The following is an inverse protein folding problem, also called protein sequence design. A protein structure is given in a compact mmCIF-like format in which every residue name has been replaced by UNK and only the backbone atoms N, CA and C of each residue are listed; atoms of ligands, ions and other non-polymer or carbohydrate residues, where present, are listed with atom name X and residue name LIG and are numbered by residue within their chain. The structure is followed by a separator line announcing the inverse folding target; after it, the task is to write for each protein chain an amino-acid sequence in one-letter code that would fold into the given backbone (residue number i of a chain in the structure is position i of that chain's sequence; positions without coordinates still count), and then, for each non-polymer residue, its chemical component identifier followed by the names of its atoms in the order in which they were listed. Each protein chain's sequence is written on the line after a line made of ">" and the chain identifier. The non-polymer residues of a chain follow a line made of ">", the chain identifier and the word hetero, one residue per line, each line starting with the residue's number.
data_IF_916340515244
#
_entry.id   IF_916340515244
#
_cell.length_a   1.000
_cell.length_b   1.000
_cell.length_c   1.000
_cell.angle_alpha   90.00
_cell.angle_beta   90.00
_cell.angle_gamma   90.00
#
_symmetry.space_group_name_H-M   'P 1'
#
loop_
_entity.id
_entity.type
_entity.pdbx_description
1 polymer ?
#
# COMPACT_ATOMS: atom_id res chain seq x y z
N UNK A 1 -7.94 -7.92 -15.14
CA UNK A 1 -8.21 -7.57 -14.13
C UNK A 1 -8.08 -5.86 -13.64
N UNK A 2 -9.32 -5.69 -13.75
CA UNK A 2 -9.64 -4.25 -13.52
C UNK A 2 -9.32 -3.41 -12.06
N UNK A 3 -8.92 -2.55 -12.27
CA UNK A 3 -9.40 -1.69 -10.55
C UNK A 3 -10.53 -1.12 -10.97
N UNK A 4 -11.44 -1.31 -9.35
CA UNK A 4 -12.07 -0.27 -9.20
C UNK A 4 -12.52 0.46 -8.70
N UNK A 5 -12.35 1.62 -8.97
CA UNK A 5 -12.02 3.28 -8.53
C UNK A 5 -13.31 3.29 -7.44
N UNK A 6 -13.09 3.79 -6.66
CA UNK A 6 -14.39 4.05 -5.78
C UNK A 6 -14.87 5.23 -5.68
N UNK A 7 -14.02 6.44 -5.88
CA UNK A 7 -14.29 7.52 -6.02
C UNK A 7 -13.80 7.77 -7.03
N UNK A 8 -14.34 8.98 -8.17
CA UNK A 8 -13.76 9.56 -9.46
C UNK A 8 -13.26 10.59 -9.03
N UNK A 9 -13.07 11.27 -8.12
CA UNK A 9 -12.44 12.13 -7.28
C UNK A 9 -11.05 11.81 -7.04
N UNK A 10 -9.79 12.28 -7.67
CA UNK A 10 -8.54 11.91 -7.52
C UNK A 10 -7.88 12.38 -5.85
N UNK A 11 -8.88 13.27 -6.07
CA UNK A 11 -8.33 14.14 -4.51
C UNK A 11 -8.59 13.59 -3.21
N UNK A 12 -9.51 12.97 -3.15
CA UNK A 12 -10.36 11.80 -2.18
C UNK A 12 -8.79 11.16 -2.00
N UNK A 13 -7.84 10.77 -3.21
CA UNK A 13 -6.87 9.62 -2.33
C UNK A 13 -5.53 10.23 -2.11
N UNK A 14 -5.66 11.72 -1.82
CA UNK A 14 -4.61 12.79 -1.25
C UNK A 14 -5.32 12.70 0.11
N UNK A 15 -6.53 12.55 0.09
CA UNK A 15 -7.00 12.76 2.11
C UNK A 15 -6.65 11.80 2.83
N UNK A 16 -6.34 12.78 4.16
CA UNK A 16 -6.22 12.03 5.42
C UNK A 16 -7.10 11.45 6.14
N UNK A 17 -7.02 10.44 6.92
CA UNK A 17 -7.79 9.97 7.88
C UNK A 17 -7.16 9.36 9.08
N UNK A 18 -7.92 8.27 10.08
CA UNK A 18 -7.40 7.65 10.84
C UNK A 18 -6.28 6.85 10.43
N UNK A 19 -6.20 5.99 9.62
CA UNK A 19 -5.62 4.75 9.51
C UNK A 19 -4.20 5.98 9.03
N UNK A 20 -4.45 6.53 7.60
CA UNK A 20 -3.90 6.85 6.61
C UNK A 20 -3.94 8.61 6.92
N UNK A 21 -3.03 8.41 8.48
CA UNK A 21 -2.73 9.74 9.08
C UNK A 21 -1.34 10.72 9.03
N UNK A 22 -1.26 10.67 7.56
CA UNK A 22 -0.07 11.02 6.66
C UNK A 22 0.09 12.34 6.97
N UNK A 23 -0.35 13.60 7.93
CA UNK A 23 -0.42 14.56 8.17
C UNK A 23 0.59 14.64 9.95
N UNK A 24 0.59 13.33 10.07
CA UNK A 24 0.91 12.65 11.75
C UNK A 24 2.55 13.31 11.52
N UNK A 25 3.27 14.41 12.65
CA UNK A 25 4.21 14.44 12.26
C UNK A 25 5.50 13.29 12.42
N UNK A 26 5.63 12.48 12.46
CA UNK A 26 6.21 10.47 12.27
C UNK A 26 6.32 10.03 10.82
N UNK A 27 5.30 10.34 10.24
CA UNK A 27 4.68 10.40 8.57
C UNK A 27 5.69 11.07 8.03
N UNK A 28 5.19 12.53 8.55
CA UNK A 28 6.07 13.81 7.59
C UNK A 28 7.39 13.78 8.15
N UNK A 29 8.20 13.14 9.17
CA UNK A 29 9.64 13.07 9.14
C UNK A 29 10.51 12.33 8.21
N UNK A 30 9.26 10.71 8.15
CA UNK A 30 10.08 9.58 7.19
C UNK A 30 9.70 10.26 6.14
N UNK A 31 8.57 11.05 5.83
CA UNK A 31 7.94 11.12 4.40
C UNK A 31 9.69 12.18 3.50
N UNK A 32 9.86 13.24 4.43
CA UNK A 32 10.67 13.96 4.19
C UNK A 32 12.13 13.72 3.84
N UNK A 33 12.56 12.87 4.88
CA UNK A 33 13.96 11.86 5.23
C UNK A 33 13.83 11.24 3.29
N UNK A 34 12.91 10.40 3.36
CA UNK A 34 12.83 9.82 1.63
C UNK A 34 12.79 10.72 0.37
N UNK A 35 12.35 11.75 0.64
CA UNK A 35 12.57 12.82 -0.15
C UNK A 35 13.63 13.45 -0.72
N UNK A 36 14.82 13.38 0.71
CA UNK A 36 15.90 14.03 0.23
C UNK A 36 16.89 13.17 -1.42
N UNK A 37 16.63 12.25 -1.27
CA UNK A 37 17.45 11.44 -2.17
C UNK A 37 16.96 11.57 -3.33
N UNK A 38 15.66 11.32 -3.76
CA UNK A 38 14.36 11.23 -4.94
C UNK A 38 14.37 12.69 -5.50
N UNK A 39 14.28 12.35 -6.86
CA UNK A 39 14.40 13.59 -8.01
C UNK A 39 12.63 13.61 -8.47
N UNK A 40 11.95 13.41 -8.72
CA UNK A 40 10.85 12.77 -8.99
C UNK A 40 9.67 11.86 -8.39
N UNK A 41 8.58 12.37 -8.26
CA UNK A 41 7.00 11.44 -7.97
C UNK A 41 7.66 9.56 -8.48
N UNK A 42 7.79 9.44 -9.29
CA UNK A 42 8.50 7.64 -9.52
C UNK A 42 9.52 7.64 -8.65
N UNK A 43 10.43 8.40 -8.66
CA UNK A 43 11.63 7.85 -7.86
C UNK A 43 11.51 8.00 -6.26
N UNK A 44 10.48 8.66 -5.92
CA UNK A 44 9.91 8.68 -4.45
C UNK A 44 9.00 7.48 -4.20
N UNK A 45 8.12 7.60 -5.06
CA UNK A 45 7.35 6.08 -5.07
C UNK A 45 8.08 5.04 -4.73
N UNK A 46 9.00 4.70 -5.62
CA UNK A 46 10.00 3.72 -5.90
C UNK A 46 10.80 3.12 -4.17
N UNK A 47 10.92 4.55 -3.71
CA UNK A 47 12.34 4.69 -2.73
C UNK A 47 11.25 4.33 -1.39
N UNK A 48 9.72 4.91 -1.29
CA UNK A 48 9.11 4.77 -0.25
C UNK A 48 8.59 3.47 -0.42
N UNK A 49 8.35 3.00 -1.20
CA UNK A 49 8.00 0.88 -1.44
C UNK A 49 9.15 0.28 -0.80
N UNK A 50 10.16 0.91 -1.31
CA UNK A 50 11.52 -0.14 -0.64
C UNK A 50 11.99 0.13 0.84
N UNK A 51 11.69 1.12 1.30
CA UNK A 51 11.58 1.37 2.53
C UNK A 51 10.63 0.52 3.43
N UNK A 52 9.29 0.96 3.12
CA UNK A 52 8.36 0.10 3.96
C UNK A 52 8.94 -1.27 3.70
N UNK A 53 9.17 -2.01 2.52
CA UNK A 53 9.29 -3.62 2.07
C UNK A 53 10.39 -3.67 3.59
N UNK A 54 11.34 -3.15 3.20
CA UNK A 54 12.29 -3.29 4.28
C UNK A 54 12.86 -3.19 5.86
N UNK A 55 12.06 -2.04 5.87
CA UNK A 55 12.11 -1.73 7.38
C UNK A 55 10.45 -1.81 8.17
N UNK A 56 9.56 -2.41 7.65
CA UNK A 56 9.05 -3.14 8.41
C UNK A 56 8.43 -4.83 8.43
N UNK A 57 9.28 -5.07 9.11
CA UNK A 57 9.31 -6.96 9.42
C UNK A 57 7.38 -7.10 9.13
N UNK A 58 7.48 -8.12 8.90
CA UNK A 58 5.76 -8.99 9.20
C UNK A 58 6.34 -9.49 10.47
N UNK A 59 4.88 -9.22 10.97
CA UNK A 59 4.46 -9.81 12.40
C UNK A 59 4.92 -11.55 12.84
N UNK A 60 4.27 -12.61 11.76
CA UNK A 60 4.97 -13.58 11.52
C UNK A 60 6.49 -14.33 11.68
N UNK A 61 7.53 -13.23 11.05
CA UNK A 61 8.64 -13.25 11.28
C UNK A 61 9.40 -12.71 12.11
N UNK A 62 8.49 -11.84 12.76
CA UNK A 62 8.99 -10.91 14.21
C UNK A 62 9.04 -11.32 14.94
N UNK A 63 7.96 -12.25 15.17
CA UNK A 63 7.30 -12.83 16.44
C UNK A 63 6.78 -11.10 17.72
N UNK A 64 6.22 -10.63 16.90
CA UNK A 64 6.18 -9.37 17.69
C UNK A 64 4.64 -9.17 17.44
N UNK A 65 3.62 -9.35 18.35
CA UNK A 65 2.15 -9.21 18.35
C UNK A 65 1.84 -8.26 18.31
N UNK A 66 2.18 -7.16 18.50
CA UNK A 66 1.30 -6.00 18.31
C UNK A 66 0.80 -5.62 16.90
N UNK A 67 -0.55 -5.30 16.58
CA UNK A 67 -1.46 -5.27 15.26
C UNK A 67 -1.49 -3.40 15.44
N UNK A 68 -0.53 -3.06 14.95
CA UNK A 68 -0.56 -1.38 14.51
C UNK A 68 -1.67 -1.51 13.21
N UNK A 69 -2.56 0.23 13.46
CA UNK A 69 -3.46 0.18 12.57
C UNK A 69 -3.39 1.28 11.50
N UNK A 70 -2.63 2.77 12.66
CA UNK A 70 -2.18 3.48 12.06
C UNK A 70 -0.85 4.06 11.56
N UNK A 71 -0.78 4.65 10.30
CA UNK A 71 0.80 4.82 9.22
C UNK A 71 1.68 5.41 10.46
N UNK A 72 1.33 6.21 11.42
CA UNK A 72 2.19 7.07 12.28
C UNK A 72 3.17 5.50 13.04
N UNK A 73 1.44 5.00 13.54
CA UNK A 73 2.02 3.68 14.58
C UNK A 73 3.11 2.71 14.17
N UNK A 74 2.81 2.47 12.47
CA UNK A 74 3.08 1.13 12.14
C UNK A 74 5.08 1.94 11.82
N UNK A 75 4.94 3.23 11.19
CA UNK A 75 6.42 3.79 11.01
C UNK A 75 7.30 3.76 12.42
N UNK A 76 6.32 4.19 13.48
CA UNK A 76 7.15 4.19 15.12
C UNK A 76 7.73 2.59 15.25
N UNK A 77 6.38 1.66 15.32
CA UNK A 77 7.26 0.41 15.82
C UNK A 77 7.63 -0.45 14.76
N UNK A 78 7.66 -0.38 13.53
CA UNK A 78 8.23 -1.12 12.56
C UNK A 78 7.79 -2.60 12.41
N UNK A 79 6.30 -2.62 12.83
CA UNK A 79 6.37 -4.02 12.70
C UNK A 79 4.57 -3.88 12.23
N UNK A 80 3.97 -5.00 11.60
CA UNK A 80 3.33 -5.01 11.30
C UNK A 80 2.90 -6.31 9.68
N UNK A 81 1.62 -7.22 9.42
CA UNK A 81 1.40 -7.33 8.28
C UNK A 81 0.82 -6.90 6.77
N UNK A 82 0.71 -7.39 6.10
CA UNK A 82 0.50 -7.51 4.71
C UNK A 82 -0.47 -5.80 4.67
N UNK A 83 -1.77 -5.98 5.80
CA UNK A 83 -2.08 -4.41 5.68
C UNK A 83 -1.37 -3.59 6.24
N UNK A 84 -1.04 -3.09 7.46
CA UNK A 84 0.01 -2.36 8.24
C UNK A 84 0.72 -1.42 7.31
N UNK A 85 1.57 -2.60 6.31
CA UNK A 85 2.69 -1.96 5.24
C UNK A 85 1.79 -1.47 4.05
N UNK A 86 0.84 -1.60 3.87
CA UNK A 86 -0.01 -1.13 2.69
C UNK A 86 -0.72 0.08 3.45
N UNK A 87 -0.68 0.36 4.39
CA UNK A 87 -1.57 1.65 5.46
C UNK A 87 -0.09 2.70 5.31
N UNK A 88 0.84 2.21 5.92
CA UNK A 88 2.43 2.82 5.38
C UNK A 88 2.57 3.45 4.60
N UNK A 89 2.62 2.49 3.25
CA UNK A 89 2.89 3.01 2.33
C UNK A 89 1.92 4.17 1.35
N UNK A 90 0.62 4.03 1.80
CA UNK A 90 -0.43 4.61 1.27
C UNK A 90 0.07 6.11 2.07
N UNK A 91 0.32 6.34 3.34
CA UNK A 91 0.83 7.44 4.38
C UNK A 91 1.52 8.20 3.65
N UNK A 92 2.55 7.35 3.41
CA UNK A 92 4.21 7.99 2.45
C UNK A 92 3.61 8.52 1.45
N UNK A 93 3.15 7.84 0.43
CA UNK A 93 2.73 8.40 -0.77
C UNK A 93 2.05 9.78 -0.57
N UNK A 94 0.64 9.71 -0.22
CA UNK A 94 0.04 10.50 0.03
C UNK A 94 0.66 12.17 0.81
N UNK A 95 1.31 11.56 1.86
CA UNK A 95 2.16 12.67 2.43
C UNK A 95 3.28 13.45 0.99
N UNK A 96 3.69 12.96 0.17
CA UNK A 96 4.11 13.29 -1.09
C UNK A 96 3.20 14.06 -2.15
N UNK A 97 1.97 14.07 -1.75
CA UNK A 97 1.22 14.42 -2.94
C UNK A 97 0.92 13.89 -4.23
N UNK A 98 1.16 11.69 -4.04
CA UNK A 98 0.75 10.74 -4.74
C UNK A 98 -0.51 10.28 -5.05
N UNK A 99 -1.09 10.72 -5.07
CA UNK A 99 -2.67 9.72 -5.17
C UNK A 99 -2.66 8.26 -4.86
N UNK A 100 -2.97 7.82 -3.94
CA UNK A 100 -2.82 6.39 -3.11
C UNK A 100 -4.25 5.96 -2.59
N UNK A 101 -4.06 5.03 -2.83
CA UNK A 101 -5.47 3.50 -2.03
C UNK A 101 -4.90 2.78 -1.60
N UNK A 102 -5.99 1.69 -0.74
CA UNK A 102 -5.88 0.56 -0.31
C UNK A 102 -6.98 -0.22 -1.43
N UNK A 103 -6.33 -1.38 -1.85
CA UNK A 103 -7.06 -2.49 -2.60
C UNK A 103 -6.34 -3.72 -1.91
N UNK A 104 -7.77 -4.96 -1.65
CA UNK A 104 -7.31 -6.13 -0.96
C UNK A 104 -7.36 -7.13 -2.24
N UNK A 105 -6.48 -8.36 -2.25
CA UNK A 105 -6.99 -9.61 -2.90
C UNK A 105 -6.80 -10.52 -2.20
N UNK A 106 -7.99 -11.60 -2.42
CA UNK A 106 -7.98 -12.95 -1.75
C UNK A 106 -6.79 -14.14 -2.56
N UNK A 107 -6.34 -14.96 -1.57
CA UNK A 107 -5.57 -15.28 -2.30
C UNK A 107 -5.98 -16.82 -0.98
N UNK A 108 -5.76 -17.58 -2.29
CA UNK A 108 -5.78 -19.14 -1.68
C UNK A 108 -3.97 -20.34 -2.55
N UNK A 109 -4.70 -21.57 -1.51
CA UNK A 109 -4.04 -22.07 -2.38
C UNK A 109 -4.51 -22.54 -3.44
N UNK A 110 -3.40 -23.34 -4.60
CA UNK A 110 -4.07 -23.84 -5.68
C UNK A 110 -5.48 -24.85 -6.37
N UNK A 111 -5.71 -25.37 -4.63
CA UNK A 111 -6.87 -26.40 -4.21
C UNK A 111 -8.03 -25.48 -3.74
N UNK A 112 -7.69 -23.94 -3.56
CA UNK A 112 -8.30 -23.42 -2.80
C UNK A 112 -8.40 -23.44 -0.93
N UNK A 113 -7.56 -24.11 -0.99
CA UNK A 113 -7.37 -24.01 0.59
C UNK A 113 -6.54 -22.71 1.05
N UNK A 114 -6.61 -23.07 2.46
CA UNK A 114 -6.44 -21.52 3.10
C UNK A 114 -6.65 -20.32 2.24
N UNK A 115 -8.03 -19.59 2.41
CA UNK A 115 -7.55 -18.19 1.88
C UNK A 115 -6.99 -17.12 2.65
N UNK A 116 -6.48 -16.57 2.57
CA UNK A 116 -6.21 -15.40 2.98
C UNK A 116 -6.39 -13.96 1.68
N UNK A 117 -6.67 -12.99 2.94
CA UNK A 117 -6.41 -11.46 2.43
C UNK A 117 -5.43 -10.81 2.45
N UNK A 118 -4.95 -10.53 1.03
CA UNK A 118 -3.74 -9.60 0.99
C UNK A 118 -4.13 -7.98 0.93
N UNK A 119 -2.97 -7.09 1.13
CA UNK A 119 -3.52 -6.06 1.37
C UNK A 119 -2.44 -5.20 0.37
N UNK A 120 -3.05 -4.57 -0.72
CA UNK A 120 -2.20 -3.94 -1.93
C UNK A 120 -2.45 -2.62 -1.51
N UNK A 121 -1.50 -1.56 -2.54
CA UNK A 121 -1.71 0.03 -2.77
C UNK A 121 -1.71 0.05 -3.96
N UNK A 122 -2.88 1.20 -4.71
CA UNK A 122 -2.95 1.33 -5.87
C UNK A 122 -2.15 3.05 -5.74
N UNK A 123 -1.90 3.44 -6.76
CA UNK A 123 -0.77 4.71 -6.91
C UNK A 123 -1.15 5.30 -8.66
N UNK A 124 -1.45 6.63 -8.71
CA UNK A 124 -2.06 7.24 -9.77
C UNK A 124 -0.16 8.63 -9.53
N UNK A 125 0.95 7.98 -10.92
CA UNK A 125 2.40 9.42 -10.78
C UNK A 125 1.95 10.48 -11.48
N UNK A 126 1.60 11.03 -11.42
CA UNK A 126 1.74 12.81 -12.13
C UNK A 126 2.02 12.29 -13.76
N UNK A 127 1.02 12.64 -14.51
CA UNK A 127 1.12 12.68 -15.98
C UNK A 127 0.68 11.05 -16.42
N UNK A 128 0.12 10.30 -15.74
CA UNK A 128 0.01 9.41 -16.22
C UNK A 128 -1.70 9.17 -15.37
N UNK A 129 -2.73 8.29 -16.33
CA UNK A 129 -3.95 8.17 -16.28
C UNK A 129 -4.82 6.97 -15.78
N UNK A 130 -3.65 6.03 -15.25
CA UNK A 130 -3.74 4.53 -14.90
C UNK A 130 -3.00 4.39 -13.84
N UNK A 131 -3.47 3.48 -12.58
CA UNK A 131 -3.39 2.92 -11.41
C UNK A 131 -2.50 2.29 -11.71
N UNK A 132 -1.20 1.92 -10.83
CA UNK A 132 0.06 1.17 -10.64
C UNK A 132 -0.63 0.50 -9.28
N UNK A 133 -0.49 -0.73 -9.79
CA UNK A 133 -0.84 -1.65 -8.06
C UNK A 133 1.05 -2.28 -7.44
N UNK A 134 0.92 -1.70 -6.66
CA UNK A 134 2.20 -2.28 -5.43
C UNK A 134 1.63 -2.80 -3.95
N UNK A 135 2.88 -3.74 -4.12
CA UNK A 135 2.74 -4.98 -2.73
C UNK A 135 4.07 -4.73 -1.57
N UNK A 136 3.88 -3.99 -0.96
CA UNK A 136 5.16 -4.29 0.18
C UNK A 136 5.37 -5.42 0.79
N UNK A 137 5.51 -6.33 0.20
CA UNK A 137 5.89 -8.01 0.69
C UNK A 137 5.08 -8.35 1.52
N UNK A 138 4.70 -10.21 1.28
CA UNK A 138 3.84 -10.46 2.03
C UNK A 138 4.85 -12.18 2.39
N UNK A 139 4.62 -12.57 4.12
CA UNK A 139 5.45 -13.49 4.22
C UNK A 139 5.04 -15.00 4.04
N UNK A 140 5.98 -15.79 3.33
CA UNK A 140 5.56 -17.25 3.18
C UNK A 140 5.26 -17.44 1.56
N UNK A 141 6.33 -18.48 1.07
CA UNK A 141 5.73 -18.77 0.04
C UNK A 141 5.51 -18.67 -1.25
N UNK A 142 4.77 -17.62 -1.57
CA UNK A 142 3.60 -17.26 -2.70
C UNK A 142 3.99 -16.29 -3.74
N UNK A 143 5.37 -15.49 -3.18
CA UNK A 143 5.47 -13.88 -3.75
C UNK A 143 6.42 -13.97 -4.04
N UNK A 144 7.60 -14.14 -3.43
CA UNK A 144 9.15 -13.43 -3.56
C UNK A 144 9.85 -13.41 -5.06
N UNK A 145 9.09 -13.52 -6.28
CA UNK A 145 9.50 -13.12 -7.44
C UNK A 145 8.44 -12.21 -8.20
N UNK A 146 8.45 -11.16 -7.91
CA UNK A 146 7.10 -10.07 -8.88
C UNK A 146 7.38 -8.72 -9.11
N UNK A 147 8.00 -7.83 -8.24
CA UNK A 147 8.29 -6.70 -7.84
C UNK A 147 9.57 -6.13 -8.50
N UNK A 148 9.54 -6.44 -10.12
CA UNK A 148 10.37 -5.22 -10.69
C UNK A 148 10.22 -4.36 -10.83
N UNK A 149 10.58 -3.12 -10.58
CA UNK A 149 10.48 -1.40 -10.98
C UNK A 149 11.08 -1.49 -12.15
N UNK A 150 10.07 -0.77 -13.11
CA UNK A 150 10.39 -0.46 -14.67
C UNK A 150 9.71 0.62 -14.77
N UNK A 151 10.80 1.93 -15.71
CA UNK A 151 10.40 3.12 -16.01
C UNK A 151 9.25 3.13 -16.86
N UNK A 152 9.45 2.23 -17.87
CA UNK A 152 8.68 2.50 -19.24
C UNK A 152 7.43 2.06 -19.48
N UNK A 153 6.61 1.64 -18.30
CA UNK A 153 5.36 1.40 -18.29
C UNK A 153 5.24 0.37 -16.60
N UNK A 154 4.91 0.31 -15.90
CA UNK A 154 4.59 -0.46 -14.87
C UNK A 154 3.49 -1.35 -15.13
N UNK A 155 3.99 -2.70 -16.07
CA UNK A 155 3.29 -3.69 -15.84
C UNK A 155 3.71 -4.87 -15.06
N UNK A 156 3.24 -4.74 -14.04
CA UNK A 156 3.53 -5.55 -13.00
C UNK A 156 3.00 -7.40 -13.65
N UNK A 157 4.06 -7.74 -13.75
CA UNK A 157 4.34 -9.56 -14.58
C UNK A 157 3.91 -9.95 -12.98
N UNK A 158 2.69 -10.09 -12.00
CA UNK A 158 2.21 -10.85 -11.43
C UNK A 158 2.13 -11.74 -12.00
N UNK A 159 3.39 -13.12 -11.26
CA UNK A 159 3.47 -14.56 -12.18
C UNK A 159 1.79 -14.88 -11.76
N UNK A 160 1.16 -15.63 -13.25
CA UNK A 160 -0.02 -16.35 -13.26
C UNK A 160 -0.45 -17.46 -12.03
N UNK A 161 -0.30 -17.33 -10.92
CA UNK A 161 -0.92 -18.62 -9.82
C UNK A 161 -2.04 -18.89 -10.19
N UNK A 162 -2.84 -19.89 -10.59
CA UNK A 162 -3.73 -20.56 -11.15
C UNK A 162 -5.26 -20.31 -10.54
N UNK A 163 -4.90 -19.60 -9.23
CA UNK A 163 -6.20 -19.26 -7.95
C UNK A 163 -6.93 -18.68 -8.69
N UNK A 164 -8.36 -18.42 -8.19
CA UNK A 164 -9.58 -17.51 -8.61
C UNK A 164 -9.18 -16.20 -7.86
N UNK A 165 -8.76 -15.19 -8.32
CA UNK A 165 -8.48 -13.78 -7.74
C UNK A 165 -9.74 -12.73 -7.70
N UNK A 166 -10.09 -12.24 -7.12
CA UNK A 166 -10.81 -11.76 -7.13
C UNK A 166 -10.50 -10.16 -6.15
N UNK A 167 -10.93 -9.11 -6.96
CA UNK A 167 -10.00 -7.98 -6.07
C UNK A 167 -11.37 -6.92 -5.67
N UNK A 168 -11.49 -6.32 -4.47
CA UNK A 168 -11.52 -5.64 -3.93
C UNK A 168 -11.26 -4.06 -4.29
N UNK A 169 -12.60 -3.05 -4.97
CA UNK A 169 -12.32 -1.70 -5.08
C UNK A 169 -11.10 -1.07 -4.30
N UNK A 170 -10.28 -0.06 -5.07
CA UNK A 170 -9.70 0.72 -4.53
C UNK A 170 -10.19 1.97 -3.54
N UNK A 171 -10.22 1.82 -2.67
CA UNK A 171 -10.72 2.77 -1.43
C UNK A 171 -10.21 3.90 -1.35
N UNK A 172 -10.64 5.55 -1.57
CA UNK A 172 -10.12 6.47 -0.36
C UNK A 172 -10.93 5.96 0.93
N UNK A 173 -10.47 5.87 1.96
CA UNK A 173 -11.11 5.78 3.22
C UNK A 173 -11.59 6.92 3.74
N UNK A 174 -12.83 7.17 3.36
CA UNK A 174 -13.78 8.39 3.68
C UNK A 174 -14.08 7.92 5.33
N UNK A 175 -13.96 8.92 6.22
CA UNK A 175 -14.64 9.10 7.68
C UNK A 175 -16.10 9.07 7.00
N UNK A 176 -16.47 7.36 7.74
CA UNK A 176 -17.94 7.48 7.84
C UNK A 176 -18.76 9.11 8.78
N UNK A 177 -18.96 10.29 8.09
CA UNK A 177 -19.96 10.80 9.10
C UNK A 177 -20.56 10.27 9.83
N UNK A 178 -20.28 10.68 11.20
CA UNK A 178 -21.72 9.97 12.08
C UNK A 178 -23.00 10.49 11.94
N UNK A 179 -23.59 10.40 11.00
CA UNK A 179 -25.02 11.11 11.42
C UNK A 179 -25.61 10.78 12.87
N UNK A 180 -25.30 11.69 13.70
CA UNK A 180 -25.73 11.84 14.65
C UNK A 180 -27.19 12.50 14.95
N UNK A 181 -28.07 11.77 14.72
CA UNK A 181 -29.36 12.38 14.99
C UNK A 181 -29.72 11.33 16.19
#
# INVERSE_FOLDING_TARGET
>A
MQLIQQSPDIAAYLAADEAIDHEHPRVREVAADLARDTSDAYTYARTAFTYVRDTVPHSADSGDPRVTWRASDVLATRNGICYAKSIALTALLRAHGIPAGLCYQRLADDDGANPVVHGLVALRLPGHDRWARVTPGATNRASTRGSRWRRSGWRGRYASTSGKRTTRPCTPHRPRKSSAH
#
